data_IF_152032087555
#
_entry.id   IF_152032087555
#
_cell.length_a   1.000
_cell.length_b   1.000
_cell.length_c   1.000
_cell.angle_alpha   90.00
_cell.angle_beta   90.00
_cell.angle_gamma   90.00
#
_symmetry.space_group_name_H-M   'P 1'
#
loop_
_entity.id
_entity.type
_entity.pdbx_description
1 polymer ?
#
# COMPACT_ATOMS: atom_id res chain seq x y z
N UNK A 1 -48.36 3.83 -14.62
CA UNK A 1 -49.99 3.02 -14.34
C UNK A 1 -50.12 2.17 -14.36
N UNK A 2 -49.63 1.00 -13.93
CA UNK A 2 -49.56 -0.58 -13.72
C UNK A 2 -50.81 -0.81 -12.31
N UNK A 3 -51.24 -0.49 -11.79
CA UNK A 3 -52.86 -1.77 -12.43
C UNK A 3 -52.50 -2.99 -11.71
N UNK A 4 -53.10 -3.06 -10.17
CA UNK A 4 -53.50 -4.36 -9.72
C UNK A 4 -53.65 -5.51 -10.70
N UNK A 5 -52.61 -6.62 -10.50
CA UNK A 5 -52.53 -7.78 -10.91
C UNK A 5 -52.14 -8.79 -9.37
N UNK A 6 -53.10 -9.52 -8.95
CA UNK A 6 -52.58 -10.63 -8.48
C UNK A 6 -52.85 -10.52 -6.75
N UNK A 7 -53.97 -10.13 -6.42
CA UNK A 7 -54.10 -11.05 -4.57
C UNK A 7 -55.72 -11.62 -4.55
N UNK A 8 -55.94 -12.68 -5.75
CA UNK A 8 -56.73 -14.04 -6.27
C UNK A 8 -56.68 -14.84 -6.22
N UNK A 9 -55.14 -15.56 -6.19
CA UNK A 9 -54.73 -16.74 -6.28
C UNK A 9 -54.39 -17.58 -4.65
N UNK A 10 -55.09 -16.65 -4.07
CA UNK A 10 -54.67 -17.51 -1.93
C UNK A 10 -56.02 -17.59 -1.78
N UNK A 11 -56.98 -17.83 -2.57
CA UNK A 11 -57.96 -18.97 -1.60
C UNK A 11 -58.68 -19.96 -2.65
N UNK A 12 -57.92 -20.63 -3.47
CA UNK A 12 -58.07 -21.85 -3.98
C UNK A 12 -56.88 -22.73 -3.61
N UNK A 13 -55.79 -22.68 -2.98
CA UNK A 13 -54.89 -23.29 -2.50
C UNK A 13 -55.20 -24.20 -1.24
N UNK A 14 -55.24 -25.70 -1.65
CA UNK A 14 -55.45 -26.53 -0.78
C UNK A 14 -54.49 -26.75 0.88
N UNK A 15 -54.68 -26.72 1.93
CA UNK A 15 -54.44 -26.40 3.16
C UNK A 15 -52.68 -27.58 3.38
N UNK A 16 -53.29 -28.43 3.19
CA UNK A 16 -51.76 -29.17 2.78
C UNK A 16 -50.21 -28.76 1.99
N UNK A 17 -50.65 -28.05 1.15
CA UNK A 17 -49.69 -27.30 0.39
C UNK A 17 -49.12 -26.00 1.13
N UNK A 18 -49.61 -25.21 1.88
CA UNK A 18 -49.13 -24.40 2.78
C UNK A 18 -47.65 -24.49 3.64
N UNK A 19 -47.20 -25.70 4.05
CA UNK A 19 -46.28 -25.65 4.68
C UNK A 19 -44.90 -25.45 3.82
N UNK A 20 -44.65 -25.70 2.80
CA UNK A 20 -43.93 -25.76 1.35
C UNK A 20 -43.93 -24.58 0.79
N UNK A 21 -45.09 -23.83 0.48
CA UNK A 21 -45.18 -22.14 -0.25
C UNK A 21 -44.55 -21.32 0.89
N UNK A 22 -45.19 -21.32 2.12
CA UNK A 22 -44.19 -20.50 3.11
C UNK A 22 -42.85 -20.54 3.19
N UNK A 23 -42.37 -22.03 3.22
CA UNK A 23 -40.54 -22.31 3.32
C UNK A 23 -40.11 -21.75 1.63
N UNK A 24 -40.96 -21.49 0.34
CA UNK A 24 -40.12 -21.24 -0.57
C UNK A 24 -40.15 -19.45 -0.65
N UNK A 25 -41.09 -19.10 0.35
CA UNK A 25 -41.22 -17.33 0.02
C UNK A 25 -40.54 -16.84 1.38
N UNK A 26 -40.23 -18.16 2.30
CA UNK A 26 -39.23 -17.43 3.57
C UNK A 26 -38.05 -17.72 3.09
N UNK A 27 -37.71 -18.69 2.01
CA UNK A 27 -36.15 -18.71 1.61
C UNK A 27 -36.16 -17.39 0.15
N UNK A 28 -37.37 -17.42 -0.30
CA UNK A 28 -36.86 -15.57 -1.64
C UNK A 28 -36.88 -14.70 -0.42
N UNK A 29 -37.17 -14.72 0.60
CA UNK A 29 -37.29 -13.18 1.07
C UNK A 29 -36.21 -13.10 1.98
N UNK A 30 -35.07 -14.45 2.86
CA UNK A 30 -34.21 -14.16 3.35
C UNK A 30 -33.39 -14.17 2.18
N UNK A 31 -33.03 -14.19 1.13
CA UNK A 31 -32.45 -14.18 0.13
C UNK A 31 -32.51 -13.00 -0.04
N UNK A 32 -33.76 -12.11 -0.18
CA UNK A 32 -33.63 -10.96 -0.76
C UNK A 32 -32.93 -9.91 0.68
N UNK A 33 -33.64 -10.46 1.56
CA UNK A 33 -32.73 -9.33 2.67
C UNK A 33 -31.41 -9.49 2.98
N UNK A 34 -30.53 -11.03 2.74
CA UNK A 34 -29.74 -11.12 2.65
C UNK A 34 -28.95 -10.44 1.53
N UNK A 35 -29.65 -10.10 0.08
CA UNK A 35 -28.99 -9.01 -0.76
C UNK A 35 -28.92 -7.64 -0.10
N UNK A 36 -30.17 -7.67 0.39
CA UNK A 36 -29.96 -6.13 0.71
C UNK A 36 -28.80 -5.48 1.92
N UNK A 37 -28.46 -6.41 2.62
CA UNK A 37 -27.53 -6.76 3.72
C UNK A 37 -26.04 -7.41 3.45
N UNK A 38 -25.66 -7.49 1.97
CA UNK A 38 -24.29 -7.48 1.42
C UNK A 38 -24.11 -5.95 1.96
N UNK A 39 -23.16 -6.14 2.95
CA UNK A 39 -22.83 -4.95 3.06
C UNK A 39 -21.76 -4.20 1.94
N UNK A 40 -22.44 -3.20 1.19
CA UNK A 40 -21.37 -2.61 0.51
C UNK A 40 -20.19 -2.36 1.66
N UNK A 41 -18.76 -3.12 0.75
CA UNK A 41 -17.72 -3.45 1.55
C UNK A 41 -17.73 -1.50 1.46
N UNK A 42 -17.40 -1.09 2.55
CA UNK A 42 -17.14 0.54 2.58
C UNK A 42 -15.93 0.92 2.17
N UNK A 43 -15.91 1.43 0.50
CA UNK A 43 -14.75 0.99 -0.17
C UNK A 43 -14.31 2.66 -0.17
N UNK A 44 -14.67 3.54 1.13
CA UNK A 44 -14.66 5.06 1.20
C UNK A 44 -14.85 5.87 -0.35
N UNK A 45 -13.67 6.41 -0.96
CA UNK A 45 -13.86 7.40 -1.99
C UNK A 45 -13.70 6.60 -3.13
N UNK A 46 -13.57 5.31 -3.37
CA UNK A 46 -12.94 4.38 -4.33
C UNK A 46 -14.47 3.85 -5.17
N UNK A 47 -14.90 3.74 -6.45
CA UNK A 47 -15.99 3.14 -7.49
C UNK A 47 -16.25 2.21 -6.98
N UNK A 48 -17.85 1.54 -6.66
CA UNK A 48 -18.10 0.23 -6.22
C UNK A 48 -17.29 -1.02 -7.13
N UNK A 49 -16.95 -0.51 -8.02
CA UNK A 49 -16.72 -1.62 -9.29
C UNK A 49 -15.13 -2.28 -8.21
N UNK A 50 -14.68 -1.56 -7.27
CA UNK A 50 -13.40 -1.80 -6.90
C UNK A 50 -13.69 -3.00 -6.18
N UNK A 51 -15.05 -3.15 -5.60
CA UNK A 51 -15.32 -4.30 -4.18
C UNK A 51 -15.00 -5.65 -5.49
N UNK A 52 -14.32 -6.90 -4.48
CA UNK A 52 -13.88 -7.71 -5.31
C UNK A 52 -14.71 -8.27 -5.58
N UNK A 53 -15.76 -8.81 -4.71
CA UNK A 53 -17.51 -10.12 -4.42
C UNK A 53 -18.48 -9.38 -5.09
N UNK A 54 -17.91 -8.40 -6.36
CA UNK A 54 -19.41 -7.88 -7.30
C UNK A 54 -18.96 -8.07 -8.67
N UNK A 55 -20.31 -8.89 -8.71
CA UNK A 55 -20.57 -8.85 -10.82
C UNK A 55 -20.03 -7.75 -11.42
N UNK A 56 -19.75 -6.79 -10.79
CA UNK A 56 -19.10 -5.85 -11.63
C UNK A 56 -17.90 -5.21 -11.29
N UNK A 57 -17.17 -6.30 -10.54
CA UNK A 57 -15.83 -6.49 -10.45
C UNK A 57 -15.27 -5.92 -11.75
N UNK A 58 -14.16 -5.30 -11.71
CA UNK A 58 -13.41 -4.85 -12.94
C UNK A 58 -11.57 -4.81 -12.64
N UNK A 59 -10.60 -4.86 -12.41
CA UNK A 59 -9.42 -4.45 -11.94
C UNK A 59 -9.47 -3.50 -12.93
N UNK A 60 -8.99 -2.22 -12.10
CA UNK A 60 -8.28 -1.20 -12.58
C UNK A 60 -7.05 -1.18 -13.13
N UNK A 61 -7.24 -0.54 -14.29
CA UNK A 61 -5.74 0.37 -15.13
C UNK A 61 -4.63 0.07 -14.01
N UNK A 62 -3.24 -0.10 -14.40
CA UNK A 62 -2.28 -0.09 -13.63
C UNK A 62 -2.05 1.62 -13.91
N UNK A 63 -2.23 2.60 -12.37
CA UNK A 63 -1.90 3.64 -12.23
C UNK A 63 -0.49 4.01 -13.13
N UNK A 64 0.08 5.38 -13.41
CA UNK A 64 1.26 5.62 -12.78
C UNK A 64 1.42 6.48 -11.90
N UNK A 65 2.35 6.55 -11.05
CA UNK A 65 2.34 6.58 -9.64
C UNK A 65 3.39 8.16 -9.64
N UNK A 66 2.86 8.78 -7.87
CA UNK A 66 3.73 10.32 -8.26
C UNK A 66 5.21 9.86 -7.79
N UNK A 67 6.34 10.96 -8.39
CA UNK A 67 7.24 10.16 -8.35
C UNK A 67 8.54 10.83 -7.25
N UNK A 68 7.86 12.32 -7.50
CA UNK A 68 8.98 13.02 -6.65
C UNK A 68 8.16 14.16 -5.87
N UNK A 69 8.29 13.12 -4.15
CA UNK A 69 7.74 13.48 -3.30
C UNK A 69 8.87 13.95 -2.00
N UNK A 70 8.35 14.40 -1.07
CA UNK A 70 8.94 14.89 0.18
C UNK A 70 8.07 14.28 1.24
N UNK A 71 8.24 13.27 2.46
CA UNK A 71 7.54 12.81 3.29
C UNK A 71 7.77 12.40 4.73
N UNK A 72 7.08 12.86 5.93
CA UNK A 72 7.27 11.96 7.39
C UNK A 72 6.89 10.57 6.65
N UNK A 73 7.35 9.42 7.67
CA UNK A 73 7.44 8.34 7.28
C UNK A 73 7.15 7.49 9.03
N UNK A 74 6.47 6.53 9.12
CA UNK A 74 6.85 5.10 10.26
C UNK A 74 7.11 3.70 9.41
N UNK A 75 8.43 3.33 9.41
CA UNK A 75 7.94 2.33 9.40
C UNK A 75 8.55 1.25 10.41
N UNK A 76 7.98 0.13 10.60
CA UNK A 76 8.14 -1.10 11.67
C UNK A 76 8.48 -2.16 10.44
N UNK A 77 9.91 -2.70 11.37
CA UNK A 77 10.66 -3.97 10.85
C UNK A 77 10.27 -5.17 11.88
N UNK A 78 9.78 -6.37 11.57
CA UNK A 78 9.92 -7.28 12.75
C UNK A 78 9.70 -8.90 12.09
N UNK A 79 10.72 -9.34 13.15
CA UNK A 79 10.62 -10.97 13.10
C UNK A 79 10.48 -11.56 14.42
N UNK A 80 10.60 -12.89 14.16
CA UNK A 80 10.58 -13.50 15.81
C UNK A 80 12.32 -13.27 16.85
N UNK A 81 12.69 -12.34 16.49
CA UNK A 81 13.86 -12.05 17.11
C UNK A 81 13.77 -10.33 16.68
N UNK A 82 13.43 -9.86 15.99
CA UNK A 82 13.50 -8.14 15.89
C UNK A 82 12.38 -7.23 15.67
N UNK A 83 12.48 -6.22 16.62
CA UNK A 83 11.50 -5.87 16.12
C UNK A 83 12.03 -4.35 16.09
N UNK A 84 11.90 -3.20 15.58
CA UNK A 84 12.49 -1.93 15.00
C UNK A 84 11.62 -1.14 14.59
N UNK A 85 10.67 -0.25 15.03
CA UNK A 85 9.60 1.17 14.74
C UNK A 85 10.97 2.60 14.47
N UNK A 86 10.95 2.53 13.60
CA UNK A 86 11.68 3.59 12.94
C UNK A 86 10.58 5.25 12.58
N UNK A 87 10.92 6.50 12.88
CA UNK A 87 10.79 7.62 12.41
C UNK A 87 11.33 8.26 11.46
N UNK A 88 11.18 9.26 10.40
CA UNK A 88 12.01 9.92 9.76
C UNK A 88 10.99 10.41 8.90
N UNK A 89 11.99 11.03 7.90
CA UNK A 89 11.41 11.59 6.76
C UNK A 89 12.57 11.10 5.32
N UNK A 90 11.51 11.36 4.50
CA UNK A 90 12.30 10.47 2.88
C UNK A 90 11.85 11.93 1.59
N UNK A 91 12.78 11.60 0.90
CA UNK A 91 12.76 12.45 -0.22
C UNK A 91 13.07 11.06 -1.41
N UNK A 92 11.78 10.56 -1.98
CA UNK A 92 11.96 10.49 -3.14
C UNK A 92 12.09 10.76 -4.79
N UNK A 93 13.13 11.45 -5.59
CA UNK A 93 13.44 12.00 -6.59
C UNK A 93 13.91 10.99 -7.64
N UNK A 94 12.56 10.70 -8.42
CA UNK A 94 13.02 9.95 -9.82
C UNK A 94 13.46 10.70 -10.88
N UNK A 95 13.45 12.11 -10.62
CA UNK A 95 14.30 12.90 -11.60
C UNK A 95 15.61 12.88 -11.15
N UNK A 96 15.61 12.82 -10.35
CA UNK A 96 17.21 12.34 -10.32
C UNK A 96 18.28 11.17 -9.52
N UNK A 97 16.73 10.50 -9.72
CA UNK A 97 17.53 8.92 -9.30
C UNK A 97 18.11 8.15 -8.17
N UNK A 98 17.57 9.12 -7.21
CA UNK A 98 17.77 9.17 -5.78
C UNK A 98 16.90 9.07 -4.71
N UNK A 99 17.05 8.44 -3.84
CA UNK A 99 16.26 8.61 -2.37
C UNK A 99 17.70 8.78 -1.43
N UNK A 100 16.57 9.93 -0.39
CA UNK A 100 17.39 9.93 1.09
C UNK A 100 16.39 9.77 2.09
N UNK A 101 17.01 9.28 3.16
CA UNK A 101 16.08 8.81 4.21
C UNK A 101 16.90 9.44 5.39
N UNK A 102 15.94 9.66 6.36
CA UNK A 102 16.94 10.55 7.40
C UNK A 102 15.65 10.11 8.63
N UNK A 103 16.55 8.41 9.54
CA UNK A 103 15.85 8.13 10.47
C UNK A 103 16.36 8.44 11.82
N UNK A 104 15.06 7.92 12.50
CA UNK A 104 15.86 7.84 14.34
C UNK A 104 15.01 6.32 14.71
N UNK A 105 15.89 5.58 15.47
CA UNK A 105 16.06 4.56 16.18
C UNK A 105 17.02 4.86 16.85
N UNK A 106 15.89 4.07 18.45
CA UNK A 106 16.52 3.70 19.54
C UNK A 106 17.83 5.06 20.76
N UNK A 107 17.61 6.46 19.82
CA UNK A 107 18.73 7.52 20.35
C UNK A 107 19.21 7.41 19.11
N UNK A 108 19.32 6.49 18.22
CA UNK A 108 20.47 6.85 17.04
C UNK A 108 19.76 7.61 16.14
N UNK A 109 20.49 8.25 15.48
CA UNK A 109 20.48 9.11 14.24
C UNK A 109 20.96 9.06 12.66
N UNK A 110 20.19 8.35 11.75
CA UNK A 110 20.19 7.84 10.80
C UNK A 110 20.27 8.93 9.65
N UNK A 111 20.87 8.88 8.74
CA UNK A 111 20.91 9.22 7.25
C UNK A 111 21.49 8.35 6.01
N UNK A 112 20.58 7.87 5.10
CA UNK A 112 20.65 7.28 4.31
C UNK A 112 20.26 7.59 2.69
N UNK A 113 21.38 7.90 2.10
CA UNK A 113 21.03 8.07 0.54
C UNK A 113 21.18 7.06 -0.52
N UNK A 114 20.36 6.67 -1.08
CA UNK A 114 20.58 5.75 -1.92
C UNK A 114 20.65 6.35 -3.89
N UNK A 115 21.47 5.58 -4.11
CA UNK A 115 21.78 6.27 -5.99
C UNK A 115 21.40 5.05 -6.53
N UNK A 116 20.56 5.24 -7.27
CA UNK A 116 19.78 4.19 -8.63
C UNK A 116 20.64 4.36 -10.03
N UNK A 117 21.23 5.56 -10.25
CA UNK A 117 21.36 5.95 -11.66
C UNK A 117 22.40 5.15 -12.70
N UNK A 118 23.15 4.28 -11.54
CA UNK A 118 23.82 3.39 -12.28
C UNK A 118 23.35 1.64 -11.17
N UNK A 119 21.79 1.55 -11.36
CA UNK A 119 21.72 0.17 -11.12
C UNK A 119 20.86 0.14 -12.24
N UNK A 120 20.27 -1.50 -12.61
CA UNK A 120 19.41 -2.03 -13.21
C UNK A 120 18.72 -3.05 -12.70
N UNK A 121 19.56 -3.59 -11.55
CA UNK A 121 18.57 -4.55 -10.68
C UNK A 121 18.10 -4.21 -9.45
N UNK A 122 17.86 -3.01 -9.47
CA UNK A 122 17.13 -2.58 -7.87
C UNK A 122 18.07 -2.61 -6.48
N UNK A 123 19.11 -2.73 -7.32
CA UNK A 123 20.13 -2.26 -6.30
C UNK A 123 20.38 -0.78 -5.93
N UNK A 124 20.98 -0.49 -5.12
CA UNK A 124 21.61 1.00 -4.86
C UNK A 124 23.11 0.91 -4.15
N UNK A 125 23.74 2.32 -4.45
CA UNK A 125 24.94 2.65 -4.33
C UNK A 125 24.38 2.95 -2.76
N UNK A 126 24.21 2.30 -1.74
CA UNK A 126 24.09 3.58 -0.17
C UNK A 126 25.19 4.03 0.79
N UNK A 127 24.77 5.31 1.19
CA UNK A 127 26.27 5.99 1.93
C UNK A 127 25.03 6.25 2.96
N UNK A 128 25.30 5.79 4.17
CA UNK A 128 25.22 5.86 5.44
C UNK A 128 25.55 6.51 6.50
N UNK A 129 25.40 7.44 7.11
CA UNK A 129 25.77 8.54 8.03
C UNK A 129 24.76 7.71 9.21
N UNK A 130 25.94 7.71 10.32
CA UNK A 130 24.97 7.50 11.46
C UNK A 130 25.36 7.97 12.69
N UNK A 131 24.65 8.22 13.54
CA UNK A 131 25.27 9.15 15.28
C UNK A 131 24.26 8.46 16.25
N UNK A 132 25.03 7.92 16.86
CA UNK A 132 24.39 6.67 18.16
C UNK A 132 25.25 5.49 19.41
N UNK A 133 24.79 5.36 20.28
CA UNK A 133 23.30 5.30 20.99
C UNK A 133 23.20 6.81 21.48
N UNK A 134 23.49 7.92 21.42
CA UNK A 134 23.99 9.40 21.81
C UNK A 134 24.01 10.14 20.57
N UNK A 135 23.24 11.43 20.85
CA UNK A 135 24.17 12.53 19.68
C UNK A 135 25.25 12.95 20.35
N UNK A 136 25.74 12.65 21.15
CA UNK A 136 27.19 13.08 21.79
C UNK A 136 27.91 12.02 20.54
N UNK A 137 27.66 10.50 20.39
CA UNK A 137 28.71 9.87 19.56
C UNK A 137 29.33 10.41 18.72
N UNK A 138 30.69 9.68 18.23
CA UNK A 138 31.26 10.02 17.16
C UNK A 138 30.20 9.42 15.79
N UNK A 139 30.54 10.38 14.53
CA UNK A 139 29.29 9.76 13.77
C UNK A 139 29.92 8.48 12.86
N UNK A 140 29.89 7.92 12.28
CA UNK A 140 30.12 6.62 11.56
C UNK A 140 29.80 6.79 10.19
N UNK A 141 30.30 6.58 8.87
CA UNK A 141 29.85 6.34 7.41
C UNK A 141 30.04 5.00 7.08
N UNK A 142 28.97 4.58 6.73
CA UNK A 142 29.20 3.27 5.53
C UNK A 142 29.01 3.76 4.25
N UNK A 143 29.28 2.67 3.16
CA UNK A 143 29.32 3.36 1.44
C UNK A 143 29.60 1.68 0.90
N UNK A 144 28.39 1.48 0.70
CA UNK A 144 28.76 0.23 -0.28
C UNK A 144 26.99 -0.38 -0.68
N UNK A 145 27.04 -1.08 -2.24
CA UNK A 145 26.51 -1.22 -2.66
C UNK A 145 25.25 -2.46 -1.92
N UNK A 146 23.85 -1.99 -1.61
CA UNK A 146 22.76 -2.87 -1.39
C UNK A 146 22.24 -3.38 -2.48
N UNK A 147 22.12 -4.95 -2.65
CA UNK A 147 20.99 -5.20 -3.30
C UNK A 147 19.82 -5.43 -3.61
N UNK A 148 19.44 -5.15 -2.24
CA UNK A 148 17.85 -4.82 -1.31
C UNK A 148 17.82 -3.47 -1.01
N UNK A 149 18.11 -2.48 -1.33
CA UNK A 149 17.64 -1.63 -0.44
C UNK A 149 15.97 -1.45 0.00
N UNK A 150 16.07 -0.96 1.53
CA UNK A 150 14.75 -0.97 2.01
C UNK A 150 13.86 -0.04 1.71
N UNK A 151 14.05 1.03 1.36
CA UNK A 151 13.78 2.28 0.58
C UNK A 151 13.83 1.89 -0.93
N UNK A 152 13.02 1.47 -1.75
CA UNK A 152 13.20 1.74 -3.10
C UNK A 152 13.19 3.04 -3.77
N UNK A 153 13.75 3.07 -5.06
CA UNK A 153 13.37 4.21 -5.79
C UNK A 153 12.11 3.88 -6.31
N UNK A 154 10.66 5.14 -5.95
CA UNK A 154 9.62 5.15 -6.91
C UNK A 154 9.26 5.76 -7.72
N UNK A 155 9.41 4.74 -8.96
CA UNK A 155 9.25 5.71 -10.32
C UNK A 155 7.86 5.43 -11.30
N UNK A 156 7.54 6.17 -12.20
CA UNK A 156 6.02 6.70 -12.42
C UNK A 156 5.68 5.32 -13.20
N UNK A 157 6.33 4.52 -13.26
CA UNK A 157 6.68 3.27 -13.87
C UNK A 157 6.24 2.00 -13.09
N UNK A 158 6.43 1.86 -11.35
CA UNK A 158 7.18 1.51 -10.44
C UNK A 158 5.51 0.02 -10.98
N UNK A 159 4.90 0.25 -11.05
CA UNK A 159 3.40 -0.66 -10.99
C UNK A 159 3.81 -1.63 -12.21
N UNK A 160 3.67 -0.62 -13.52
CA UNK A 160 3.99 -1.46 -14.76
C UNK A 160 5.11 -2.14 -14.58
N UNK A 161 6.08 -2.16 -14.09
CA UNK A 161 7.43 -2.51 -15.24
C UNK A 161 7.38 -4.05 -14.15
N UNK A 162 6.62 -4.09 -12.77
CA UNK A 162 7.00 -5.15 -12.05
C UNK A 162 5.79 -5.80 -12.26
N UNK A 163 4.99 -5.76 -13.34
CA UNK A 163 3.56 -6.45 -13.70
C UNK A 163 2.53 -6.26 -12.27
N UNK A 164 2.15 -5.46 -11.45
CA UNK A 164 1.22 -5.11 -10.08
C UNK A 164 0.09 -5.35 -10.66
N UNK A 165 -0.67 -6.32 -9.65
CA UNK A 165 -1.96 -6.53 -9.78
C UNK A 165 -2.84 -5.76 -8.69
N UNK A 166 -3.71 -5.16 -8.78
CA UNK A 166 -4.81 -4.49 -7.87
C UNK A 166 -5.29 -5.79 -6.73
N UNK A 167 -4.57 -5.12 -5.51
CA UNK A 167 -5.38 -6.14 -4.43
C UNK A 167 -6.51 -6.20 -3.94
N UNK A 168 -7.47 -4.49 -4.50
CA UNK A 168 -8.62 -4.45 -3.93
C UNK A 168 -8.08 -2.38 -2.98
N UNK A 169 -9.28 -2.67 -2.32
CA UNK A 169 -9.41 -1.48 -1.94
C UNK A 169 -9.34 -1.43 -0.23
N UNK A 170 -8.52 -1.12 0.46
CA UNK A 170 -8.41 -1.22 1.49
C UNK A 170 -8.55 -0.03 2.76
N UNK A 171 -8.66 -0.44 4.13
CA UNK A 171 -8.77 0.85 4.54
C UNK A 171 -7.49 0.49 6.01
N UNK A 172 -6.68 1.62 6.04
CA UNK A 172 -5.53 1.47 6.63
C UNK A 172 -5.91 2.48 8.20
N UNK A 173 -5.32 2.12 9.17
CA UNK A 173 -5.22 2.85 10.25
C UNK A 173 -4.61 4.39 10.21
N UNK A 174 -3.54 4.40 9.78
CA UNK A 174 -2.60 5.59 9.56
C UNK A 174 -2.98 6.46 8.36
N UNK A 175 -3.25 5.50 7.13
CA UNK A 175 -3.45 6.24 5.74
C UNK A 175 -4.76 6.29 5.54
N UNK A 176 -5.89 5.81 5.99
CA UNK A 176 -7.07 5.90 5.31
C UNK A 176 -7.33 4.79 4.42
N UNK A 177 -8.30 5.13 3.91
CA UNK A 177 -8.42 3.92 2.02
C UNK A 177 -7.36 4.59 1.17
N UNK A 178 -6.95 3.34 0.95
CA UNK A 178 -6.10 3.17 -0.40
C UNK A 178 -6.64 2.15 -1.39
N UNK A 179 -5.63 2.08 -2.57
CA UNK A 179 -5.99 1.01 -3.27
C UNK A 179 -4.38 0.27 -3.09
N UNK A 180 -4.33 -1.30 -2.87
CA UNK A 180 -3.03 -2.09 -2.53
C UNK A 180 -2.78 -2.31 -4.06
N UNK A 181 -1.81 -2.33 -4.23
CA UNK A 181 -1.15 -2.97 -5.38
C UNK A 181 0.13 -4.08 -5.40
N UNK A 182 -0.27 -5.66 -5.66
CA UNK A 182 0.84 -6.07 -4.95
C UNK A 182 1.74 -6.71 -6.27
N UNK A 183 3.07 -6.50 -6.08
CA UNK A 183 3.76 -6.97 -7.06
C UNK A 183 5.42 -7.92 -6.67
N UNK A 184 6.41 -8.42 -7.74
CA UNK A 184 7.03 -8.46 -7.11
C UNK A 184 8.51 -7.83 -7.55
N UNK A 185 8.64 -7.03 -6.49
CA UNK A 185 10.23 -6.10 -7.04
C UNK A 185 11.52 -6.63 -7.26
N UNK A 186 12.19 -6.56 -8.31
CA UNK A 186 13.12 -7.07 -8.88
C UNK A 186 13.29 -8.86 -9.29
N UNK A 187 11.64 -9.32 -9.69
CA UNK A 187 11.02 -10.30 -9.43
C UNK A 187 11.07 -11.58 -8.74
N UNK A 188 11.66 -11.05 -7.56
CA UNK A 188 11.78 -11.93 -6.11
C UNK A 188 10.92 -11.17 -4.88
N UNK A 189 10.60 -10.37 -4.98
CA UNK A 189 10.23 -9.53 -3.65
C UNK A 189 8.97 -9.51 -3.73
N UNK A 190 8.16 -9.88 -2.65
CA UNK A 190 6.82 -9.31 -2.73
C UNK A 190 6.98 -8.03 -1.77
N UNK A 191 5.90 -7.47 -2.62
CA UNK A 191 5.99 -6.00 -2.79
C UNK A 191 4.41 -5.40 -2.53
N UNK A 192 3.71 -5.55 -1.65
CA UNK A 192 2.08 -4.73 -1.74
C UNK A 192 2.54 -3.22 -1.55
N UNK A 193 2.10 -1.90 -2.61
CA UNK A 193 2.09 -0.75 -3.03
C UNK A 193 0.79 0.06 -2.02
N UNK A 194 0.34 0.88 -1.36
CA UNK A 194 -0.84 1.55 -1.22
C UNK A 194 -0.87 2.87 -1.67
N UNK A 195 -1.72 3.13 -2.64
CA UNK A 195 -1.66 4.35 -3.66
C UNK A 195 -3.07 5.09 -2.93
N UNK A 196 -3.08 6.41 -2.59
CA UNK A 196 -4.30 7.40 -2.65
C UNK A 196 -4.96 7.12 -3.85
N UNK A 197 -6.40 8.28 -3.73
CA UNK A 197 -6.99 8.23 -5.35
C UNK A 197 -6.63 9.51 -6.30
N UNK A 198 -5.35 9.84 -6.15
CA UNK A 198 -4.06 10.75 -6.86
C UNK A 198 -3.35 9.98 -6.97
N UNK A 199 -3.19 8.91 -7.18
CA UNK A 199 -1.82 7.88 -7.20
C UNK A 199 0.02 7.94 -6.26
N UNK A 200 -0.33 8.85 -5.11
CA UNK A 200 0.42 9.18 -4.10
C UNK A 200 0.49 7.79 -3.16
N UNK A 201 1.78 7.77 -3.13
CA UNK A 201 2.15 6.82 -2.66
C UNK A 201 2.00 6.83 -1.06
N UNK A 202 1.13 6.31 -0.21
CA UNK A 202 0.89 6.07 0.92
C UNK A 202 1.37 5.42 1.96
N UNK A 203 1.65 4.07 1.09
CA UNK A 203 3.17 3.09 2.18
C UNK A 203 3.53 2.10 1.21
N UNK A 204 4.22 1.19 1.86
CA UNK A 204 4.37 -0.23 1.24
C UNK A 204 4.55 -1.24 2.24
N UNK A 205 4.38 -2.59 1.68
CA UNK A 205 5.06 -3.47 2.95
C UNK A 205 5.36 -4.51 1.83
N UNK A 206 6.54 -5.21 2.48
CA UNK A 206 7.49 -5.91 2.03
C UNK A 206 7.82 -7.11 3.22
N UNK A 207 8.21 -8.45 2.99
CA UNK A 207 9.36 -9.60 3.48
C UNK A 207 10.82 -9.57 2.72
N UNK A 208 11.26 -9.24 3.91
CA UNK A 208 13.15 -9.57 3.61
C UNK A 208 13.21 -10.79 3.11
N UNK A 209 13.81 -11.43 1.99
CA UNK A 209 13.76 -12.89 2.11
C UNK A 209 14.97 -13.51 2.73
N UNK A 210 16.09 -12.89 3.54
CA UNK A 210 16.73 -13.74 4.61
C UNK A 210 16.32 -14.40 5.34
N UNK A 211 15.21 -14.08 6.07
CA UNK A 211 14.48 -14.05 7.40
C UNK A 211 13.27 -14.32 7.57
N UNK A 212 12.61 -13.58 6.74
CA UNK A 212 11.48 -13.45 6.31
C UNK A 212 10.72 -12.24 7.54
N UNK A 213 11.46 -11.37 7.60
CA UNK A 213 11.44 -10.31 8.28
C UNK A 213 10.28 -9.33 7.47
N UNK A 214 9.10 -9.10 8.31
CA UNK A 214 7.93 -8.00 8.00
C UNK A 214 8.40 -6.58 7.85
N UNK A 215 8.45 -5.64 6.53
CA UNK A 215 8.54 -4.42 6.65
C UNK A 215 7.38 -3.92 6.20
N UNK A 216 7.03 -2.69 7.13
CA UNK A 216 5.62 -1.98 6.97
C UNK A 216 5.83 -0.45 6.74
N UNK A 217 5.46 0.17 6.21
CA UNK A 217 6.15 1.86 5.94
C UNK A 217 4.73 2.46 5.73
N UNK A 218 4.92 3.77 6.29
CA UNK A 218 3.34 4.70 6.30
C UNK A 218 4.27 5.90 5.81
N UNK A 219 3.07 6.70 4.99
CA UNK A 219 4.32 7.97 4.65
C UNK A 219 2.74 9.16 4.98
N UNK A 220 3.68 10.05 5.61
CA UNK A 220 2.40 11.51 6.38
C UNK A 220 2.65 12.96 5.82
N UNK A 221 1.95 13.66 5.61
CA UNK A 221 2.37 15.10 5.57
C UNK A 221 3.32 14.83 4.17
N UNK A 222 3.07 13.87 2.98
CA UNK A 222 3.20 13.97 1.77
C UNK A 222 3.37 15.22 1.07
N UNK A 223 4.50 16.02 0.75
CA UNK A 223 4.57 17.09 -0.22
C UNK A 223 5.05 16.73 -1.40
N UNK A 224 4.26 17.10 -2.39
CA UNK A 224 4.44 16.67 -4.41
C UNK A 224 5.15 17.70 -4.61
N UNK A 225 6.13 17.35 -5.28
CA UNK A 225 6.74 18.62 -6.30
C UNK A 225 8.31 18.47 -6.28
N UNK A 226 9.14 18.96 -7.38
CA UNK A 226 10.32 19.18 -7.90
C UNK A 226 11.50 18.96 -6.39
N UNK A 227 12.13 18.40 -6.06
CA UNK A 227 13.06 17.76 -5.06
C UNK A 227 14.61 18.83 -5.35
N UNK A 228 14.80 19.67 -4.81
CA UNK A 228 15.78 20.45 -5.08
C UNK A 228 17.47 19.18 -4.71
N UNK A 229 18.44 19.34 -5.81
CA UNK A 229 19.78 18.55 -5.88
C UNK A 229 20.38 18.38 -4.59
N UNK A 230 20.34 19.85 -4.04
CA UNK A 230 21.31 20.21 -3.17
C UNK A 230 20.68 19.53 -1.51
N UNK A 231 19.62 19.03 -1.63
CA UNK A 231 19.12 17.66 -0.31
C UNK A 231 20.31 16.44 -0.64
N UNK A 232 20.48 16.11 -1.82
CA UNK A 232 21.35 14.71 -1.86
C UNK A 232 22.92 15.45 -1.55
N UNK A 233 23.02 15.95 -3.00
CA UNK A 233 24.68 16.68 -2.75
C UNK A 233 25.27 16.29 -1.37
N UNK A 234 24.74 17.44 -0.46
CA UNK A 234 25.42 17.86 1.01
C UNK A 234 25.34 16.86 1.57
N UNK A 235 25.52 15.95 1.40
CA UNK A 235 25.31 14.54 2.04
C UNK A 235 26.97 14.21 3.08
N UNK A 236 26.43 13.76 4.62
CA UNK A 236 27.85 14.02 5.09
C UNK A 236 28.89 13.24 4.60
N UNK A 237 28.27 11.64 4.56
CA UNK A 237 29.77 10.76 3.51
C UNK A 237 29.93 10.76 1.99
N UNK A 238 30.94 10.92 1.80
CA UNK A 238 31.95 11.14 0.88
C UNK A 238 31.96 9.87 0.16
#
# INVERSE_FOLDING_TARGET
MFKSFELSLLHSLDPSQLPMMYAHLAILITCYIHSIYASFANQGPYPPSYAAFTSTFKEPAIPQVVTNFKSHLIQHKWDENVSHIVTGYMYNSATHGLVRVDEVLDGALGSSLFDYRNASDGSALNKQWLVGPSVGSKPTCFSERVSMPGFPLVTAGILQTNGATFGGVVQDQWVGYAQSWDLLYGGAISVTIYLDVKNVLLGFDFFGPGRRTKVITRFFNIMIGEIDIGVFENFPCK
#
